data_IF_129396594200
#
_entry.id   IF_129396594200
#
_cell.length_a   1.000
_cell.length_b   1.000
_cell.length_c   1.000
_cell.angle_alpha   90.00
_cell.angle_beta   90.00
_cell.angle_gamma   90.00
#
_symmetry.space_group_name_H-M   'P 1'
#
loop_
_entity.id
_entity.type
_entity.pdbx_description
1 polymer ?
#
# COMPACT_ATOMS: atom_id res chain seq x y z
N UNK A 1 14.57 13.21 11.09
CA UNK A 1 13.09 13.76 9.98
C UNK A 1 12.33 14.69 10.40
N UNK A 2 12.24 15.06 11.85
CA UNK A 2 12.09 16.51 12.27
C UNK A 2 12.85 17.69 12.22
N UNK A 3 13.91 17.07 12.34
CA UNK A 3 15.09 19.11 12.12
C UNK A 3 15.06 18.82 10.19
N UNK A 4 14.95 17.79 9.86
CA UNK A 4 14.87 18.30 8.38
C UNK A 4 13.68 19.00 7.58
N UNK A 5 12.71 18.83 8.48
CA UNK A 5 10.97 19.26 8.26
C UNK A 5 11.61 20.91 8.74
N UNK A 6 11.93 20.79 9.83
CA UNK A 6 12.06 22.23 10.87
C UNK A 6 12.65 23.10 9.52
N UNK A 7 13.90 22.54 8.95
CA UNK A 7 15.02 23.28 8.23
C UNK A 7 14.18 23.19 6.73
N UNK A 8 13.58 22.99 6.20
CA UNK A 8 13.02 22.67 4.64
C UNK A 8 12.72 24.31 4.51
N UNK A 9 13.81 24.26 2.86
CA UNK A 9 13.53 25.28 2.36
C UNK A 9 12.26 25.14 1.36
N UNK A 10 11.57 26.44 1.69
CA UNK A 10 9.88 26.46 1.13
C UNK A 10 9.83 27.36 -0.05
N UNK A 11 8.92 26.80 -1.06
CA UNK A 11 8.12 27.73 -1.81
C UNK A 11 6.61 27.53 -2.18
N UNK A 12 5.84 27.78 -3.22
CA UNK A 12 4.22 27.71 -3.53
C UNK A 12 4.37 26.15 -4.44
N UNK A 13 3.79 24.93 -4.02
CA UNK A 13 3.40 24.41 -5.04
C UNK A 13 2.41 24.17 -5.56
N UNK A 14 1.75 25.07 -5.48
CA UNK A 14 0.40 25.64 -6.72
C UNK A 14 1.03 25.96 -8.35
N UNK A 15 2.52 26.59 -7.84
CA UNK A 15 3.05 27.32 -8.75
C UNK A 15 4.20 26.21 -9.30
N UNK A 16 4.65 25.79 -8.81
CA UNK A 16 5.60 24.44 -8.81
C UNK A 16 7.07 25.18 -7.69
N UNK A 17 6.99 25.98 -7.36
CA UNK A 17 8.28 26.88 -6.23
C UNK A 17 8.19 26.56 -5.51
N UNK A 18 8.04 25.14 -4.79
CA UNK A 18 8.53 24.64 -3.57
C UNK A 18 9.35 23.94 -4.10
N UNK A 19 10.65 24.28 -3.74
CA UNK A 19 12.36 22.96 -4.10
C UNK A 19 12.42 21.88 -3.36
N UNK A 20 11.38 21.90 -2.21
CA UNK A 20 11.78 20.67 -1.19
C UNK A 20 11.08 19.15 -1.82
N UNK A 21 9.46 19.81 -2.18
CA UNK A 21 8.82 19.03 -2.78
C UNK A 21 9.15 18.83 -4.06
N UNK A 22 9.41 19.71 -4.86
CA UNK A 22 10.17 19.28 -6.62
C UNK A 22 10.99 18.02 -6.25
N UNK A 23 12.01 18.60 -5.32
CA UNK A 23 13.09 17.46 -5.63
C UNK A 23 12.81 16.27 -4.95
N UNK A 24 11.55 15.83 -3.92
CA UNK A 24 11.00 15.01 -3.60
C UNK A 24 10.56 13.62 -4.66
N UNK A 25 9.90 14.63 -5.33
CA UNK A 25 9.66 14.11 -7.19
C UNK A 25 10.35 13.30 -7.70
N UNK A 26 11.37 14.74 -7.67
CA UNK A 26 12.49 13.89 -8.88
C UNK A 26 13.11 12.53 -8.30
N UNK A 27 12.94 12.69 -7.03
CA UNK A 27 14.57 11.51 -6.38
C UNK A 27 13.21 10.11 -6.45
N UNK A 28 11.86 10.19 -6.05
CA UNK A 28 10.95 9.70 -6.12
C UNK A 28 10.61 8.74 -7.54
N UNK A 29 10.33 9.64 -8.46
CA UNK A 29 10.60 9.56 -9.95
C UNK A 29 11.85 9.09 -10.32
N UNK A 30 13.38 9.06 -10.13
CA UNK A 30 14.39 8.45 -10.03
C UNK A 30 14.73 7.02 -9.47
N UNK A 31 14.39 6.71 -8.42
CA UNK A 31 14.78 5.32 -7.52
C UNK A 31 13.38 4.79 -8.33
N UNK A 32 12.18 4.82 -8.66
CA UNK A 32 11.30 4.18 -9.45
C UNK A 32 11.14 3.66 -10.93
N UNK A 33 12.59 4.42 -11.41
CA UNK A 33 12.73 4.60 -13.12
C UNK A 33 11.49 4.92 -13.79
N UNK A 34 11.07 5.78 -13.43
CA UNK A 34 9.49 6.83 -13.80
C UNK A 34 10.05 8.31 -14.29
N UNK A 35 9.44 8.47 -15.28
CA UNK A 35 9.51 9.62 -15.92
C UNK A 35 9.04 11.15 -14.84
N UNK A 36 8.10 10.62 -14.16
CA UNK A 36 7.27 12.10 -13.55
C UNK A 36 6.73 11.18 -11.86
N UNK A 37 6.31 12.15 -11.02
CA UNK A 37 6.24 11.57 -9.85
C UNK A 37 4.99 13.24 -9.17
N UNK A 38 4.00 12.64 -8.07
CA UNK A 38 3.56 13.73 -7.46
C UNK A 38 3.56 13.58 -6.37
N UNK A 39 3.95 14.03 -5.42
CA UNK A 39 3.07 14.34 -4.01
C UNK A 39 1.64 14.60 -3.72
N UNK A 40 1.16 13.42 -2.88
CA UNK A 40 0.10 13.42 -2.51
C UNK A 40 -0.14 13.59 -0.87
N UNK A 41 -1.63 13.61 -0.23
CA UNK A 41 -1.78 13.92 0.94
C UNK A 41 -1.75 12.17 1.45
N UNK A 42 -2.45 11.17 1.09
CA UNK A 42 -2.58 10.41 1.48
C UNK A 42 -2.69 9.05 0.38
N UNK A 43 -2.30 7.81 0.43
CA UNK A 43 -2.33 6.76 -0.17
C UNK A 43 -3.94 6.50 -0.85
N UNK A 44 -4.93 6.77 -0.18
CA UNK A 44 -6.29 6.84 -0.80
C UNK A 44 -6.26 7.66 -2.22
N UNK A 45 -5.71 9.08 -1.75
CA UNK A 45 -5.55 10.19 -3.14
C UNK A 45 -4.72 9.56 -3.95
N UNK A 46 -3.41 9.13 -3.73
CA UNK A 46 -2.67 8.46 -4.73
C UNK A 46 -3.43 7.85 -5.70
N UNK A 47 -4.08 6.43 -5.44
CA UNK A 47 -4.83 5.54 -6.09
C UNK A 47 -5.57 5.85 -6.63
N UNK A 48 -6.35 6.86 -5.97
CA UNK A 48 -7.83 7.61 -6.55
C UNK A 48 -7.10 8.45 -7.89
N UNK A 49 -5.80 9.05 -7.88
CA UNK A 49 -5.80 9.57 -9.25
C UNK A 49 -4.97 8.58 -10.12
N UNK A 50 -4.40 7.30 -9.50
CA UNK A 50 -3.96 6.95 -10.46
C UNK A 50 -4.98 6.43 -11.27
N UNK A 51 -6.40 5.62 -10.69
CA UNK A 51 -7.50 5.34 -11.23
C UNK A 51 -7.96 6.12 -12.79
N UNK A 52 -7.87 7.59 -12.09
CA UNK A 52 -8.70 8.35 -12.92
C UNK A 52 -7.63 8.97 -14.07
N UNK A 53 -6.54 8.62 -14.21
CA UNK A 53 -5.69 9.28 -14.97
C UNK A 53 -5.28 7.66 -16.05
N UNK A 54 -6.17 6.74 -15.66
CA UNK A 54 -5.96 4.89 -16.19
C UNK A 54 -7.73 4.87 -16.53
N UNK A 55 -8.51 5.45 -16.16
CA UNK A 55 -10.16 5.40 -16.49
C UNK A 55 -10.78 6.59 -16.82
N UNK A 56 -11.84 6.24 -17.30
CA UNK A 56 -13.01 7.51 -17.79
C UNK A 56 -14.11 7.33 -17.02
N UNK A 57 -14.71 7.79 -16.78
CA UNK A 57 -16.45 7.99 -16.29
C UNK A 57 -17.17 6.82 -17.12
N UNK A 58 -17.85 5.68 -16.56
CA UNK A 58 -18.50 4.61 -17.25
C UNK A 58 -17.62 3.31 -17.67
N UNK A 59 -16.06 3.42 -17.60
CA UNK A 59 -15.41 2.15 -17.67
C UNK A 59 -15.65 1.74 -16.33
N UNK A 60 -14.44 0.59 -16.48
CA UNK A 60 -14.34 -0.43 -15.95
C UNK A 60 -12.80 -0.80 -15.50
N UNK A 61 -12.58 -1.22 -14.20
CA UNK A 61 -11.33 -1.52 -13.58
C UNK A 61 -11.21 -2.61 -12.99
N UNK A 62 -10.36 -3.53 -13.37
CA UNK A 62 -10.04 -4.85 -12.43
C UNK A 62 -9.18 -4.47 -11.22
N UNK A 63 -10.02 -4.94 -10.14
CA UNK A 63 -9.11 -5.15 -9.02
C UNK A 63 -9.30 -6.70 -8.14
N UNK A 64 -8.39 -6.93 -7.55
CA UNK A 64 -8.79 -7.75 -6.22
C UNK A 64 -9.54 -7.25 -5.55
N UNK A 65 -11.10 -8.66 -5.19
CA UNK A 65 -11.73 -8.49 -4.24
C UNK A 65 -11.54 -8.21 -2.86
N UNK A 66 -10.31 -8.17 -2.57
CA UNK A 66 -10.01 -7.56 -0.92
C UNK A 66 -8.99 -6.18 -1.04
N UNK A 67 -8.82 -5.72 -1.82
CA UNK A 67 -7.93 -4.67 -2.57
C UNK A 67 -8.21 -3.92 -1.52
N UNK A 68 -7.09 -2.79 -1.31
CA UNK A 68 -7.72 -1.72 -0.60
C UNK A 68 -8.95 -0.32 -1.72
N UNK A 69 -8.28 -0.56 -2.69
CA UNK A 69 -8.98 0.41 -3.84
C UNK A 69 -10.34 0.22 -3.69
N UNK A 70 -10.91 -1.15 -3.68
CA UNK A 70 -12.30 -1.56 -3.57
C UNK A 70 -13.00 -1.82 -2.18
N UNK A 71 -12.08 -1.96 -1.13
CA UNK A 71 -12.86 -1.71 -0.16
C UNK A 71 -12.84 -1.29 0.98
N UNK A 72 -11.76 -0.58 1.17
CA UNK A 72 -11.41 0.54 1.83
C UNK A 72 -10.93 2.16 1.24
N UNK A 73 -11.48 2.70 0.62
CA UNK A 73 -11.09 4.01 0.06
C UNK A 73 -12.57 5.03 -0.39
N UNK A 74 -13.64 4.36 0.41
CA UNK A 74 -14.88 5.06 0.46
C UNK A 74 -15.69 5.10 -0.48
N UNK A 75 -15.57 4.50 -1.57
CA UNK A 75 -16.16 4.09 -2.90
C UNK A 75 -15.34 5.41 -4.02
N UNK A 76 -14.68 5.61 -3.78
CA UNK A 76 -13.92 7.34 -4.41
C UNK A 76 -13.92 6.38 -5.59
N UNK A 77 -13.56 5.67 -6.40
CA UNK A 77 -13.39 5.53 -7.81
C UNK A 77 -14.85 5.55 -8.62
N UNK A 78 -16.37 5.29 -7.76
CA UNK A 78 -16.93 4.70 -7.94
C UNK A 78 -17.96 6.64 -8.58
N UNK A 79 -17.60 7.20 -6.80
CA UNK A 79 -18.43 8.43 -6.32
C UNK A 79 -17.55 9.58 -7.30
N UNK A 80 -16.73 9.75 -7.50
CA UNK A 80 -15.81 11.01 -7.96
C UNK A 80 -15.53 10.60 -9.60
N UNK A 81 -15.01 9.27 -9.74
CA UNK A 81 -14.66 9.02 -11.02
C UNK A 81 -15.51 8.34 -11.91
N UNK A 82 -16.71 8.31 -11.46
CA UNK A 82 -17.91 7.27 -12.21
C UNK A 82 -17.01 5.82 -12.50
N UNK A 83 -16.11 5.15 -12.40
CA UNK A 83 -15.77 4.40 -12.59
C UNK A 83 -16.34 2.88 -11.44
N UNK A 84 -16.15 1.78 -12.46
CA UNK A 84 -16.74 0.72 -12.29
C UNK A 84 -15.28 -0.29 -11.68
N UNK A 85 -15.64 -1.05 -10.28
CA UNK A 85 -14.66 -2.09 -10.38
C UNK A 85 -15.34 -3.11 -10.55
N UNK A 86 -14.44 -4.19 -11.26
CA UNK A 86 -14.53 -5.60 -11.20
C UNK A 86 -13.80 -6.59 -10.19
N UNK A 87 -14.48 -6.76 -9.56
CA UNK A 87 -13.82 -7.81 -7.98
C UNK A 87 -13.48 -8.67 -8.80
N UNK A 88 -12.77 -9.47 -8.54
CA UNK A 88 -11.76 -10.58 -8.66
C UNK A 88 -11.05 -11.83 -7.72
N UNK A 89 -11.57 -12.60 -7.34
CA UNK A 89 -11.04 -13.06 -6.01
C UNK A 89 -9.62 -13.99 -6.25
N UNK A 90 -8.56 -13.84 -5.63
CA UNK A 90 -7.12 -14.11 -6.02
C UNK A 90 -7.14 -14.89 -5.07
N UNK A 91 -6.29 -15.80 -4.85
CA UNK A 91 -5.58 -16.51 -3.71
C UNK A 91 -4.27 -15.61 -3.18
N UNK A 92 -4.06 -15.11 -2.23
CA UNK A 92 -2.71 -14.26 -0.99
C UNK A 92 -2.80 -13.40 -1.87
N UNK A 93 -3.97 -12.32 -2.78
CA UNK A 93 -4.17 -11.31 -3.52
C UNK A 93 -3.06 -11.27 -4.77
N UNK A 94 -2.62 -12.49 -5.17
CA UNK A 94 -2.20 -12.58 -6.44
C UNK A 94 -3.21 -12.83 -7.78
N UNK A 95 -3.07 -12.36 -8.94
CA UNK A 95 -3.96 -12.42 -9.47
C UNK A 95 -3.64 -13.17 -10.99
N UNK A 96 -3.78 -14.21 -10.86
CA UNK A 96 -2.64 -14.95 -12.07
C UNK A 96 -3.40 -14.46 -13.44
N UNK A 97 -2.50 -14.71 -14.81
CA UNK A 97 -2.44 -14.12 -16.48
C UNK A 97 -3.72 -13.97 -16.72
N UNK A 98 -4.20 -15.78 -16.58
CA UNK A 98 -5.69 -15.81 -17.01
C UNK A 98 -6.92 -15.49 -16.20
N UNK A 99 -6.71 -14.91 -15.19
CA UNK A 99 -7.68 -14.40 -13.61
C UNK A 99 -8.02 -12.91 -14.63
N UNK A 100 -6.84 -11.94 -15.14
CA UNK A 100 -6.81 -10.54 -15.97
C UNK A 100 -7.42 -10.68 -17.36
N UNK A 101 -7.56 -11.83 -18.03
CA UNK A 101 -7.76 -12.27 -19.43
C UNK A 101 -9.47 -12.41 -19.38
N UNK A 102 -9.57 -13.32 -17.99
CA UNK A 102 -11.82 -13.85 -18.11
C UNK A 102 -12.12 -12.81 -17.31
N UNK A 103 -11.30 -11.26 -16.75
CA UNK A 103 -11.95 -10.53 -16.36
C UNK A 103 -12.17 -8.95 -17.34
N UNK A 104 -11.79 -9.28 -18.60
CA UNK A 104 -11.85 -8.31 -19.25
C UNK A 104 -13.34 -8.25 -20.45
N UNK A 105 -14.08 -7.67 -20.49
CA UNK A 105 -15.41 -7.70 -20.84
C UNK A 105 -14.88 -7.58 -22.36
N UNK A 106 -15.49 -8.24 -22.91
CA UNK A 106 -16.06 -8.20 -24.83
C UNK A 106 -16.28 -6.99 -25.15
N UNK A 107 -15.71 -6.27 -26.68
CA UNK A 107 -16.49 -5.28 -26.86
C UNK A 107 -17.93 -5.22 -27.45
N UNK A 108 -19.07 -5.28 -26.32
CA UNK A 108 -20.43 -5.10 -26.96
C UNK A 108 -20.69 -3.75 -25.83
N UNK A 109 -21.97 -3.49 -26.53
CA UNK A 109 -22.73 -2.11 -25.90
C UNK A 109 -23.41 -2.88 -24.87
N UNK A 110 -23.39 -3.96 -24.18
CA UNK A 110 -23.98 -4.27 -22.93
C UNK A 110 -23.41 -4.23 -22.27
N UNK A 111 -21.96 -3.94 -21.89
CA UNK A 111 -20.92 -3.85 -21.36
C UNK A 111 -20.24 -2.65 -21.05
N UNK A 112 -19.42 -2.39 -19.47
CA UNK A 112 -18.57 -1.10 -19.70
C UNK A 112 -17.13 -1.58 -20.62
N UNK A 113 -16.58 -0.24 -21.05
CA UNK A 113 -15.18 -1.13 -21.47
C UNK A 113 -13.96 -1.37 -20.10
N UNK A 114 -13.61 -2.49 -20.11
CA UNK A 114 -11.75 -2.26 -19.17
C UNK A 114 -11.17 -1.96 -19.52
N UNK A 115 -11.04 -0.60 -18.42
CA UNK A 115 -9.61 0.10 -18.99
C UNK A 115 -8.31 0.38 -18.35
N UNK A 116 -8.38 -0.74 -17.01
CA UNK A 116 -7.18 -1.16 -16.81
C UNK A 116 -7.33 -2.10 -15.62
N UNK A 117 -6.38 -2.46 -14.76
CA UNK A 117 -6.36 -3.38 -14.10
C UNK A 117 -5.54 -3.04 -12.83
N UNK A 118 -5.87 -2.85 -11.72
CA UNK A 118 -5.26 -2.41 -10.12
C UNK A 118 -4.50 -4.22 -9.53
N UNK A 119 -3.13 -3.63 -9.15
CA UNK A 119 -2.62 -4.54 -8.52
C UNK A 119 -2.04 -4.07 -7.31
N UNK A 120 -2.15 -4.89 -5.74
CA UNK A 120 -2.05 -4.40 -4.70
C UNK A 120 -0.59 -5.05 -4.06
N UNK A 121 0.53 -4.52 -3.40
CA UNK A 121 1.89 -4.93 -3.54
C UNK A 121 2.61 -4.03 -2.31
N UNK A 122 2.70 -4.41 -1.07
CA UNK A 122 2.11 -5.59 -0.75
C UNK A 122 0.86 -5.66 -0.57
N UNK A 123 -0.49 -6.93 -0.88
CA UNK A 123 -1.59 -6.80 -0.35
C UNK A 123 -1.87 -6.82 1.50
N UNK A 124 -2.50 -5.66 1.65
CA UNK A 124 -2.50 -5.23 3.06
C UNK A 124 -3.80 -6.69 3.68
N UNK A 125 -4.83 -6.81 3.02
CA UNK A 125 -5.59 -7.97 3.59
C UNK A 125 -5.47 -9.10 3.70
N UNK A 126 -4.55 -9.46 2.62
CA UNK A 126 -4.15 -10.95 3.05
C UNK A 126 -2.59 -10.80 3.57
N UNK A 127 -2.11 -10.35 4.41
CA UNK A 127 -1.12 -10.17 5.85
C UNK A 127 0.42 -9.97 4.94
N UNK A 128 0.43 -8.97 3.87
CA UNK A 128 1.48 -8.15 3.84
C UNK A 128 2.27 -8.52 2.65
N UNK A 129 1.13 -9.76 2.15
CA UNK A 129 2.11 -10.83 0.61
C UNK A 129 2.89 -10.13 0.00
N UNK A 130 3.70 -10.09 -0.81
CA UNK A 130 4.56 -9.45 -1.55
C UNK A 130 4.33 -10.25 -3.04
N UNK A 131 3.79 -10.02 -4.05
CA UNK A 131 4.04 -10.47 -5.50
C UNK A 131 5.36 -11.08 -5.95
N UNK A 132 5.75 -11.96 -6.15
CA UNK A 132 6.76 -12.35 -6.96
C UNK A 132 7.09 -11.67 -7.92
N UNK A 133 8.68 -11.15 -8.40
CA UNK A 133 8.33 -10.38 -9.78
C UNK A 133 8.07 -11.41 -10.85
N UNK A 134 8.03 -12.43 -10.80
CA UNK A 134 8.06 -12.84 -12.30
C UNK A 134 6.46 -13.20 -12.46
N UNK A 135 5.61 -13.43 -11.31
CA UNK A 135 4.41 -13.31 -11.34
C UNK A 135 3.52 -11.91 -11.23
N UNK A 136 4.47 -11.18 -11.13
CA UNK A 136 3.84 -9.60 -11.18
C UNK A 136 4.15 -9.10 -12.66
N UNK A 137 5.22 -9.50 -13.41
CA UNK A 137 5.49 -9.52 -14.46
C UNK A 137 4.51 -9.89 -15.79
N UNK A 138 4.20 -11.25 -15.46
CA UNK A 138 3.19 -12.04 -16.46
C UNK A 138 1.60 -11.61 -16.37
N UNK A 139 1.26 -11.22 -15.00
CA UNK A 139 0.20 -10.80 -15.15
C UNK A 139 -0.17 -8.93 -15.51
N UNK A 140 0.85 -8.22 -15.34
CA UNK A 140 1.25 -6.97 -16.05
C UNK A 140 1.35 -6.81 -17.61
N UNK A 141 2.59 -8.03 -17.68
CA UNK A 141 2.46 -8.01 -19.18
C UNK A 141 1.08 -8.47 -19.89
N UNK A 142 0.78 -9.27 -19.71
CA UNK A 142 -1.26 -9.91 -20.05
C UNK A 142 -2.09 -8.55 -20.33
N UNK A 143 -1.76 -7.97 -19.09
CA UNK A 143 -3.25 -6.70 -19.18
C UNK A 143 -2.64 -5.53 -20.39
N UNK A 144 -0.73 -5.61 -20.85
CA UNK A 144 -0.87 -4.95 -21.55
C UNK A 144 -0.86 -4.84 -22.90
N UNK A 145 -0.87 -6.72 -23.17
CA UNK A 145 -0.90 -7.36 -24.52
C UNK A 145 -2.50 -7.11 -24.88
N UNK A 146 -3.18 -7.25 -23.78
CA UNK A 146 -5.05 -7.57 -23.99
C UNK A 146 -5.59 -5.36 -23.90
N UNK A 147 -4.39 -4.64 -24.06
CA UNK A 147 -4.58 -3.01 -24.42
C UNK A 147 -5.22 -2.37 -22.93
N UNK A 148 -5.13 -2.73 -22.00
CA UNK A 148 -5.58 -2.21 -20.60
C UNK A 148 -4.42 -1.88 -20.00
N UNK A 149 -4.65 -0.59 -19.16
CA UNK A 149 -3.63 0.01 -18.32
C UNK A 149 -3.21 -1.01 -17.30
N UNK A 150 -2.19 -0.58 -16.46
CA UNK A 150 -1.76 -1.28 -15.25
C UNK A 150 -1.37 -0.36 -14.45
N UNK A 151 -2.18 0.11 -12.95
CA UNK A 151 -2.04 0.82 -11.69
C UNK A 151 -1.65 -0.31 -10.98
N UNK A 152 -0.34 0.10 -10.17
CA UNK A 152 -0.18 -0.49 -8.74
C UNK A 152 -0.34 0.32 -7.50
N UNK A 153 -1.55 -0.24 -6.57
CA UNK A 153 -1.20 0.09 -5.24
C UNK A 153 0.19 -0.35 -4.55
N UNK A 154 0.91 0.20 -4.47
CA UNK A 154 2.32 0.06 -3.77
C UNK A 154 2.73 0.62 -2.60
N UNK A 155 1.43 0.72 -1.73
CA UNK A 155 1.58 1.30 -0.49
C UNK A 155 2.67 0.99 0.31
N UNK A 156 3.14 -0.30 0.41
CA UNK A 156 4.39 -0.67 1.18
C UNK A 156 5.29 -1.56 0.02
N UNK A 157 5.63 -0.97 -1.69
CA UNK A 157 5.99 -1.06 -2.45
C UNK A 157 7.85 -1.47 -1.93
N UNK A 158 8.47 -0.75 -0.78
CA UNK A 158 9.82 -1.06 -0.30
C UNK A 158 9.71 -2.11 0.61
N UNK A 159 8.60 -2.71 0.76
CA UNK A 159 8.43 -4.06 1.51
C UNK A 159 8.65 -4.95 0.90
N UNK A 160 8.02 -4.83 -0.13
CA UNK A 160 7.39 -5.85 -1.23
C UNK A 160 8.80 -6.23 -2.14
N UNK A 161 9.56 -4.86 -2.72
CA UNK A 161 10.96 -4.83 -3.25
C UNK A 161 11.97 -5.99 -2.06
N UNK A 162 12.65 -5.92 -1.13
CA UNK A 162 12.96 -6.40 0.08
C UNK A 162 12.83 -7.67 0.36
N UNK A 163 11.13 -7.97 0.56
CA UNK A 163 10.76 -9.18 0.57
C UNK A 163 10.90 -10.31 -0.26
N UNK A 164 11.14 -9.99 -1.84
CA UNK A 164 11.49 -10.57 -2.67
C UNK A 164 12.56 -10.84 -3.65
N UNK A 165 13.57 -9.71 -2.62
CA UNK A 165 14.97 -9.39 -3.18
C UNK A 165 14.86 -8.76 -4.50
N UNK A 166 14.15 -7.74 -4.82
CA UNK A 166 14.51 -7.26 -6.37
C UNK A 166 14.29 -5.82 -6.20
N UNK A 167 14.72 -4.76 -6.73
CA UNK A 167 14.80 -3.45 -7.08
C UNK A 167 13.51 -2.97 -7.08
N UNK A 168 13.42 -1.97 -6.13
CA UNK A 168 11.90 -1.30 -6.56
C UNK A 168 11.27 -0.69 -7.78
N UNK A 169 12.42 -0.65 -8.54
CA UNK A 169 12.64 -0.20 -9.74
C UNK A 169 11.61 -1.20 -10.73
N UNK A 170 12.37 -2.65 -10.24
CA UNK A 170 11.75 -3.83 -11.21
C UNK A 170 10.42 -4.08 -11.09
N UNK A 171 10.27 -3.70 -9.76
CA UNK A 171 8.25 -3.22 -9.43
C UNK A 171 7.39 -2.17 -9.85
N UNK A 172 8.09 -1.28 -10.24
CA UNK A 172 7.85 -0.36 -10.58
C UNK A 172 7.57 -0.72 -12.13
N UNK A 173 8.11 -0.96 -12.94
CA UNK A 173 8.60 -1.28 -14.36
C UNK A 173 7.17 -1.75 -14.81
N UNK A 174 6.55 -3.01 -13.98
CA UNK A 174 5.18 -3.48 -14.01
C UNK A 174 3.98 -2.85 -14.27
N UNK A 175 3.93 -1.64 -14.17
CA UNK A 175 3.08 -0.62 -14.10
C UNK A 175 3.26 0.72 -14.73
N UNK A 176 1.77 0.84 -15.33
CA UNK A 176 1.99 2.19 -15.87
C UNK A 176 2.02 3.49 -15.03
N UNK A 177 1.58 3.33 -13.95
CA UNK A 177 1.32 4.30 -12.86
C UNK A 177 1.25 3.37 -11.39
N UNK A 178 2.21 3.72 -10.74
CA UNK A 178 2.06 3.50 -9.34
C UNK A 178 1.81 4.26 -8.16
N UNK A 179 1.19 4.21 -6.96
CA UNK A 179 1.38 4.83 -5.32
C UNK A 179 2.06 4.07 -4.68
N UNK A 180 2.99 5.05 -3.88
CA UNK A 180 3.58 4.40 -2.38
C UNK A 180 3.10 5.42 -1.66
N UNK A 181 3.38 4.80 -0.24
CA UNK A 181 2.98 5.04 0.84
C UNK A 181 4.49 6.22 1.68
N UNK A 182 4.60 7.25 1.94
CA UNK A 182 5.57 8.02 2.78
C UNK A 182 5.20 7.40 4.47
N UNK A 183 3.86 7.36 4.56
CA UNK A 183 3.25 7.52 5.79
C UNK A 183 2.87 6.48 6.68
N UNK A 184 3.94 5.25 5.99
CA UNK A 184 3.57 3.84 6.80
C UNK A 184 5.38 3.30 7.18
N UNK A 185 5.91 2.00 6.97
CA UNK A 185 6.76 1.80 7.23
C UNK A 185 8.27 2.65 6.67
N UNK A 186 8.08 3.59 6.35
CA UNK A 186 8.89 4.75 6.00
C UNK A 186 8.95 5.77 7.14
N UNK A 187 7.71 5.86 7.63
CA UNK A 187 7.78 6.74 9.29
C UNK A 187 7.57 8.51 8.91
N UNK A 188 7.58 8.61 7.71
CA UNK A 188 7.16 10.15 7.45
C UNK A 188 5.70 10.37 7.99
N UNK A 189 5.14 11.75 8.05
CA UNK A 189 3.89 11.80 9.12
C UNK A 189 2.33 11.93 8.26
N UNK A 190 3.06 11.93 6.99
CA UNK A 190 1.89 11.85 6.03
C UNK A 190 2.47 12.08 4.52
N UNK A 191 1.59 11.74 3.77
CA UNK A 191 2.12 11.84 2.43
C UNK A 191 2.32 10.53 1.62
N UNK A 192 1.63 10.03 0.46
CA UNK A 192 2.21 9.30 -0.55
C UNK A 192 2.64 10.17 -2.04
N UNK A 193 2.75 9.34 -2.81
CA UNK A 193 3.78 9.76 -4.00
C UNK A 193 3.05 8.75 -4.86
N UNK A 194 2.22 9.71 -6.05
CA UNK A 194 2.00 9.12 -7.49
C UNK A 194 3.13 9.10 -8.06
N UNK A 195 3.42 7.60 -9.16
CA UNK A 195 4.81 8.09 -10.14
C UNK A 195 3.89 7.19 -11.53
N UNK A 196 4.72 8.10 -12.81
CA UNK A 196 4.29 7.42 -13.72
C UNK A 196 4.65 7.87 -15.16
N UNK A 197 4.02 8.01 -16.22
CA UNK A 197 4.70 8.93 -17.66
C UNK A 197 4.09 10.67 -17.05
N UNK A 198 4.54 11.24 -17.94
CA UNK A 198 4.63 12.83 -17.70
C UNK A 198 3.47 13.42 -18.13
N UNK A 199 2.50 12.86 -19.17
CA UNK A 199 1.42 12.77 -19.15
C UNK A 199 0.37 13.05 -18.21
N UNK A 200 0.43 11.42 -17.63
CA UNK A 200 -0.84 10.83 -16.78
C UNK A 200 -0.42 11.56 -15.38
N UNK A 201 0.94 12.42 -14.90
CA UNK A 201 1.35 12.68 -14.19
C UNK A 201 0.71 14.17 -13.91
N UNK A 202 0.75 14.61 -15.00
CA UNK A 202 -0.06 16.05 -15.21
C UNK A 202 -0.93 16.30 -15.77
N UNK A 203 -2.07 15.22 -15.86
CA UNK A 203 -3.22 14.66 -15.28
C UNK A 203 -3.83 14.52 -14.11
N UNK A 204 -2.98 14.03 -13.17
CA UNK A 204 -3.25 13.45 -12.24
C UNK A 204 -3.14 14.92 -11.01
N UNK A 205 -1.91 15.83 -11.33
CA UNK A 205 -1.55 17.15 -10.87
C UNK A 205 -3.02 17.93 -10.89
N UNK A 206 -3.98 18.13 -12.12
CA UNK A 206 -5.43 18.46 -11.84
C UNK A 206 -6.63 17.90 -11.15
N UNK A 207 -6.67 16.51 -11.52
CA UNK A 207 -7.43 16.33 -10.06
C UNK A 207 -6.91 16.27 -8.62
N UNK A 208 -5.90 16.61 -8.28
CA UNK A 208 -5.00 16.49 -6.76
C UNK A 208 -5.99 18.25 -6.63
N UNK A 209 -5.75 19.36 -7.45
CA UNK A 209 -6.02 20.36 -7.27
C UNK A 209 -7.63 20.07 -7.19
N UNK A 210 -8.46 19.81 -7.90
CA UNK A 210 -9.79 20.01 -7.62
C UNK A 210 -10.95 18.98 -6.52
N UNK A 211 -9.94 17.84 -6.39
CA UNK A 211 -10.13 17.11 -4.83
C UNK A 211 -9.68 17.86 -3.34
N UNK A 212 -8.60 19.10 -3.68
CA UNK A 212 -8.56 19.50 -2.78
C UNK A 212 -7.10 19.24 -2.02
N UNK A 213 -6.27 18.59 -2.61
CA UNK A 213 -5.20 17.97 -2.06
C UNK A 213 -4.12 18.88 -2.75
N UNK A 214 -4.35 20.40 -3.62
CA UNK A 214 -3.09 20.93 -3.74
C UNK A 214 -2.92 21.92 -2.19
N UNK A 215 -1.54 21.71 -2.23
CA UNK A 215 -1.01 22.36 -0.65
C UNK A 215 -0.37 23.10 -1.39
N UNK A 216 0.08 24.44 -0.61
CA UNK A 216 1.18 25.67 -0.61
C UNK A 216 2.94 25.30 -0.36
N UNK A 217 3.38 25.54 1.16
CA UNK A 217 4.56 25.37 1.51
C UNK A 217 4.51 23.60 2.19
N UNK A 218 4.14 23.25 0.84
CA UNK A 218 4.14 21.09 1.36
C UNK A 218 5.85 20.82 1.48
N UNK A 219 6.82 21.38 1.27
CA UNK A 219 7.98 21.27 1.56
C UNK A 219 8.30 20.63 2.83
N UNK A 220 7.55 20.97 3.96
CA UNK A 220 8.12 20.82 5.10
C UNK A 220 7.44 19.30 5.42
N UNK A 221 6.43 18.72 4.44
CA UNK A 221 6.28 17.56 4.81
C UNK A 221 7.37 16.58 3.54
N UNK A 222 7.39 17.03 2.52
CA UNK A 222 8.59 16.57 1.53
C UNK A 222 9.56 16.38 2.26
N UNK A 223 10.25 17.21 2.91
CA UNK A 223 11.96 17.11 3.77
C UNK A 223 11.62 16.03 4.58
N UNK A 224 10.11 15.24 5.44
CA UNK A 224 10.09 14.06 5.69
C UNK A 224 10.28 13.02 4.89
N UNK A 225 9.87 13.27 3.89
CA UNK A 225 9.60 12.56 2.76
C UNK A 225 11.01 11.92 1.99
N UNK A 226 11.65 12.76 1.79
CA UNK A 226 13.01 13.08 1.49
C UNK A 226 14.09 12.10 2.37
N UNK A 227 13.73 12.58 3.70
CA UNK A 227 14.62 12.00 4.86
C UNK A 227 13.94 10.48 4.87
N UNK A 228 12.85 10.22 4.78
CA UNK A 228 12.44 8.75 4.83
C UNK A 228 12.87 7.63 3.52
N UNK A 229 13.05 8.28 2.42
CA UNK A 229 13.61 7.70 1.39
C UNK A 229 15.17 7.41 1.34
N UNK A 230 16.24 8.26 2.10
CA UNK A 230 17.38 8.28 2.22
C UNK A 230 17.58 7.16 3.25
N UNK A 231 16.75 7.27 4.26
CA UNK A 231 17.41 6.82 5.23
C UNK A 231 16.15 5.41 6.40
N UNK A 232 14.98 5.42 5.34
CA UNK A 232 13.73 4.50 6.15
C UNK A 232 14.06 2.84 5.60
N UNK A 233 14.18 2.98 4.13
CA UNK A 233 14.24 1.81 3.34
C UNK A 233 15.11 0.89 3.77
N UNK A 234 15.97 0.84 3.77
CA UNK A 234 16.84 -0.30 4.59
C UNK A 234 16.73 -1.21 5.50
N UNK A 235 16.01 -0.51 6.69
CA UNK A 235 15.56 -0.31 7.94
C UNK A 235 14.24 -1.54 8.08
N UNK A 236 13.35 -1.32 6.83
CA UNK A 236 12.26 -2.07 6.83
C UNK A 236 12.49 -3.73 7.20
N UNK A 237 14.16 -4.00 7.14
CA UNK A 237 14.49 -4.95 7.24
C UNK A 237 14.41 -5.51 8.71
N UNK A 238 14.18 -5.00 9.52
CA UNK A 238 14.21 -4.67 11.16
C UNK A 238 12.72 -5.11 11.45
N UNK A 239 11.93 -4.76 11.00
CA UNK A 239 10.19 -4.56 11.10
C UNK A 239 9.97 -5.88 10.29
N UNK A 240 10.59 -6.23 9.28
CA UNK A 240 10.06 -8.24 8.71
C UNK A 240 10.72 -9.00 9.58
N UNK A 241 11.74 -9.01 10.00
CA UNK A 241 12.57 -9.29 11.50
C UNK A 241 11.69 -9.20 12.31
N UNK A 242 11.43 -8.35 13.25
CA UNK A 242 10.29 -8.61 14.56
C UNK A 242 8.90 -9.42 13.97
N UNK A 243 8.34 -9.09 13.02
CA UNK A 243 7.32 -9.57 12.10
C UNK A 243 7.40 -11.27 12.44
N UNK A 244 8.64 -11.57 12.16
CA UNK A 244 8.64 -12.72 11.59
C UNK A 244 8.70 -13.89 12.69
N UNK A 245 9.74 -12.83 13.81
CA UNK A 245 9.97 -13.51 15.36
C UNK A 245 8.42 -13.32 16.07
N UNK A 246 7.77 -12.22 16.12
CA UNK A 246 6.08 -12.38 16.63
C UNK A 246 5.37 -13.37 16.27
N UNK A 247 5.54 -13.86 14.77
CA UNK A 247 4.25 -14.85 14.43
C UNK A 247 4.87 -15.94 14.57
N UNK A 248 5.91 -16.74 14.58
CA UNK A 248 6.76 -17.78 15.16
C UNK A 248 6.46 -17.63 16.81
N UNK A 249 5.95 -16.88 17.84
CA UNK A 249 6.24 -16.93 18.70
C UNK A 249 4.67 -17.05 18.76
N UNK A 250 3.46 -16.37 18.24
CA UNK A 250 1.95 -16.33 18.38
C UNK A 250 1.63 -17.62 18.11
N UNK A 251 2.42 -18.27 17.40
CA UNK A 251 2.06 -19.45 16.73
C UNK A 251 2.23 -20.86 17.45
N UNK A 252 2.47 -20.92 18.32
CA UNK A 252 2.85 -21.36 19.71
C UNK A 252 1.31 -21.23 21.03
N UNK A 253 1.11 -19.76 20.67
CA UNK A 253 0.01 -19.98 21.36
C UNK A 253 -1.27 -20.35 21.40
N UNK A 254 -1.91 -20.99 22.10
CA UNK A 254 -2.99 -22.45 22.04
C UNK A 254 -4.07 -21.32 21.69
N UNK A 255 -4.96 -21.58 20.73
CA UNK A 255 -6.20 -20.98 20.36
C UNK A 255 -5.83 -19.30 19.26
N UNK A 256 -4.78 -19.38 18.94
CA UNK A 256 -4.29 -18.86 17.96
C UNK A 256 -3.63 -19.69 16.35
N UNK A 257 -4.37 -19.37 15.39
CA UNK A 257 -4.02 -19.83 14.47
C UNK A 257 -3.24 -19.36 13.17
N UNK A 258 -2.37 -19.29 12.46
CA UNK A 258 -1.91 -18.04 11.70
C UNK A 258 -1.10 -18.78 10.85
N UNK A 259 -0.90 -18.32 9.60
CA UNK A 259 -0.46 -18.77 8.12
C UNK A 259 1.33 -18.08 8.02
N UNK A 260 2.13 -18.98 8.23
CA UNK A 260 3.32 -18.66 8.79
C UNK A 260 4.43 -18.11 7.10
N UNK A 261 3.95 -18.79 6.37
CA UNK A 261 4.13 -18.25 4.49
C UNK A 261 3.99 -16.90 4.14
N UNK A 262 2.47 -16.34 5.35
CA UNK A 262 2.29 -15.26 4.68
C UNK A 262 2.74 -13.97 5.24
N UNK A 263 3.36 -14.45 6.96
CA UNK A 263 4.44 -13.73 7.17
C UNK A 263 5.94 -12.55 6.46
N UNK A 264 5.70 -12.38 5.01
CA UNK A 264 6.66 -12.13 4.57
C UNK A 264 7.18 -10.59 4.59
N UNK A 265 6.33 -9.45 5.51
CA UNK A 265 7.13 -8.10 5.58
C UNK A 265 6.31 -8.03 6.80
N UNK A 266 6.08 -6.70 7.39
CA UNK A 266 5.90 -5.86 8.34
C UNK A 266 4.38 -6.02 9.00
N UNK A 267 3.57 -7.09 8.25
CA UNK A 267 2.14 -6.87 8.77
C UNK A 267 2.09 -8.71 9.48
N UNK A 268 1.11 -9.07 10.55
CA UNK A 268 0.84 -10.09 11.02
C UNK A 268 -0.44 -10.63 11.31
N UNK A 269 -1.41 -11.29 10.64
CA UNK A 269 -2.39 -11.56 10.73
C UNK A 269 -2.61 -13.31 10.98
N UNK A 270 -3.75 -13.29 12.01
CA UNK A 270 -3.61 -14.43 13.20
C UNK A 270 -5.13 -14.52 13.24
N UNK A 271 -5.96 -15.74 13.33
CA UNK A 271 -7.02 -15.75 13.79
C UNK A 271 -6.80 -16.43 15.50
N UNK A 272 -8.11 -15.74 15.99
CA UNK A 272 -8.01 -16.51 17.86
C UNK A 272 -9.42 -16.83 17.40
N UNK A 273 -9.46 -18.27 18.55
CA UNK A 273 -10.19 -18.75 18.54
C UNK A 273 -10.58 -18.78 20.50
N UNK A 274 -12.16 -18.76 21.13
CA UNK A 274 -12.39 -18.79 22.64
C UNK A 274 -12.54 -17.64 23.13
N UNK A 275 -11.99 -16.51 22.32
CA UNK A 275 -12.51 -15.30 23.01
C UNK A 275 -12.59 -14.64 21.35
N UNK A 276 -13.86 -13.39 21.86
CA UNK A 276 -13.97 -12.42 20.63
C UNK A 276 -12.95 -11.39 20.35
N UNK A 277 -12.56 -10.74 19.11
CA UNK A 277 -11.95 -10.04 18.42
C UNK A 277 -11.39 -8.44 19.05
N UNK A 278 -13.07 -8.30 19.41
CA UNK A 278 -13.37 -6.92 20.19
C UNK A 278 -12.80 -7.18 21.82
N UNK A 279 -13.14 -8.29 22.21
CA UNK A 279 -12.78 -8.36 23.87
C UNK A 279 -10.67 -8.52 23.69
N UNK A 280 -10.20 -9.66 23.08
CA UNK A 280 -8.90 -9.34 23.10
C UNK A 280 -8.40 -8.04 22.67
N UNK A 281 -8.70 -7.35 21.94
CA UNK A 281 -7.96 -6.02 21.70
C UNK A 281 -8.51 -4.99 22.38
N UNK A 282 -9.35 -5.27 23.70
CA UNK A 282 -9.65 -4.65 24.65
C UNK A 282 -8.80 -4.83 25.60
N UNK A 283 -8.72 -6.24 25.72
CA UNK A 283 -7.57 -6.54 27.09
C UNK A 283 -6.13 -6.23 26.57
N UNK A 284 -5.80 -6.36 25.51
CA UNK A 284 -4.29 -6.44 24.70
C UNK A 284 -4.32 -4.99 25.46
N UNK A 285 -5.12 -3.78 24.83
CA UNK A 285 -4.99 -2.30 24.99
C UNK A 285 -4.79 -2.11 26.80
N UNK A 286 -5.67 -2.77 27.73
CA UNK A 286 -5.49 -2.67 28.78
C UNK A 286 -3.85 -2.73 29.37
N UNK A 287 -3.51 -3.76 28.57
CA UNK A 287 -1.76 -4.07 28.53
C UNK A 287 -0.77 -3.59 28.27
N UNK A 288 -1.52 -2.50 27.72
CA UNK A 288 -0.46 -1.37 26.70
C UNK A 288 -0.16 -2.20 24.92
N UNK A 289 -0.65 -3.03 24.95
CA UNK A 289 -0.81 -3.59 23.43
C UNK A 289 -1.55 -3.16 22.94
N UNK A 290 -1.05 -2.35 21.39
CA UNK A 290 -1.78 -1.90 20.58
C UNK A 290 -2.57 -3.12 19.33
N UNK A 291 -3.81 -3.58 19.27
CA UNK A 291 -4.31 -4.45 18.12
C UNK A 291 -5.25 -3.80 17.07
N UNK A 292 -5.24 -4.42 16.08
CA UNK A 292 -6.23 -4.10 15.29
C UNK A 292 -7.15 -5.14 15.10
N UNK A 293 -8.33 -5.18 14.90
CA UNK A 293 -9.95 -6.20 14.63
C UNK A 293 -9.67 -6.27 13.15
N UNK A 294 -9.34 -7.15 12.44
CA UNK A 294 -9.41 -7.10 11.08
C UNK A 294 -10.76 -8.42 10.36
N UNK A 295 -11.80 -8.83 11.23
CA UNK A 295 -12.51 -9.19 10.95
C UNK A 295 -13.13 -9.92 12.35
N UNK A 296 -14.06 -10.82 11.94
CA UNK A 296 -14.96 -10.95 13.44
C UNK A 296 -14.32 -12.22 14.10
N UNK A 297 -12.60 -12.84 13.55
CA UNK A 297 -12.24 -13.57 14.32
C UNK A 297 -10.11 -13.28 14.04
N UNK A 298 -10.30 -12.40 12.86
CA UNK A 298 -9.15 -11.93 12.81
C UNK A 298 -8.06 -10.74 13.41
N UNK A 299 -7.25 -10.87 14.06
CA UNK A 299 -6.79 -9.99 14.83
C UNK A 299 -5.12 -9.70 13.89
N UNK A 300 -4.84 -8.19 13.64
CA UNK A 300 -3.57 -7.86 12.78
C UNK A 300 -2.68 -6.72 13.95
N UNK A 301 -1.45 -7.66 13.89
CA UNK A 301 -0.47 -6.48 14.38
C UNK A 301 0.51 -6.18 13.68
N UNK A 302 1.26 -5.11 13.39
CA UNK A 302 2.13 -4.30 12.36
C UNK A 302 3.25 -3.58 13.42
N UNK A 303 4.37 -4.56 12.70
CA UNK A 303 5.98 -4.35 13.24
C UNK A 303 6.22 -2.90 12.12
N UNK A 304 6.79 -1.74 12.85
CA UNK A 304 7.20 -0.48 12.50
C UNK A 304 8.48 0.31 13.45
N UNK A 305 9.00 0.99 12.87
CA UNK A 305 10.28 2.08 13.35
C UNK A 305 9.77 2.62 15.31
N UNK A 306 10.68 1.52 15.67
CA UNK A 306 10.45 1.94 17.40
C UNK A 306 9.87 0.85 18.29
N UNK A 307 9.68 0.04 17.49
CA UNK A 307 9.36 -1.72 17.83
C UNK A 307 10.34 -2.39 17.82
N UNK A 308 11.20 -2.63 19.17
CA UNK A 308 12.29 -3.38 19.22
C UNK A 308 11.85 -5.21 19.50
N UNK A 309 13.29 -5.70 19.79
CA UNK A 309 13.01 -7.35 19.86
C UNK A 309 12.33 -7.34 21.62
N UNK A 310 12.48 -6.49 22.03
CA UNK A 310 12.03 -6.71 23.30
C UNK A 310 10.12 -6.53 23.78
N UNK A 311 9.88 -5.37 22.67
CA UNK A 311 8.65 -5.24 22.26
C UNK A 311 8.03 -6.48 21.86
N UNK A 312 8.76 -7.26 21.36
CA UNK A 312 7.86 -8.31 20.52
C UNK A 312 7.79 -10.03 21.41
N UNK A 313 8.70 -9.03 22.55
CA UNK A 313 8.74 -10.65 23.31
C UNK A 313 7.22 -9.92 24.55
N UNK A 314 7.11 -8.55 24.78
CA UNK A 314 6.65 -8.14 25.47
C UNK A 314 5.03 -8.53 25.26
N UNK A 315 4.78 -8.36 23.74
CA UNK A 315 3.50 -8.92 23.35
C UNK A 315 3.21 -10.27 23.11
N UNK A 316 4.35 -10.92 23.29
CA UNK A 316 3.89 -12.53 23.19
C UNK A 316 3.26 -12.94 24.33
N UNK A 317 4.20 -12.41 25.06
CA UNK A 317 3.47 -12.57 26.92
C UNK A 317 1.74 -12.08 27.21
N UNK A 318 2.16 -10.70 26.44
CA UNK A 318 0.48 -9.85 26.84
C UNK A 318 -0.35 -11.04 26.00
N UNK A 319 -0.25 -11.50 25.04
CA UNK A 319 -1.10 -12.09 24.08
C UNK A 319 -1.54 -13.68 24.64
N UNK A 320 -0.42 -14.63 25.61
CA UNK A 320 -0.46 -15.61 26.24
C UNK A 320 -1.13 -15.54 27.44
N UNK A 321 -0.72 -13.97 28.10
CA UNK A 321 -1.83 -13.92 29.31
C UNK A 321 -3.38 -13.86 28.78
N UNK A 322 -3.88 -13.35 27.66
CA UNK A 322 -5.01 -12.86 27.52
C UNK A 322 -5.58 -14.34 26.96
N UNK A 323 -4.58 -15.08 25.99
CA UNK A 323 -5.67 -15.92 25.70
C UNK A 323 -5.31 -17.55 26.56
N UNK A 324 -4.31 -17.31 27.88
CA UNK A 324 -4.82 -18.10 28.90
C UNK A 324 -5.59 -17.81 30.06
N UNK A 325 -6.25 -16.68 29.57
CA UNK A 325 -7.37 -16.18 30.83
C UNK A 325 -8.71 -16.08 29.99
N UNK A 326 -9.03 -16.80 28.97
CA UNK A 326 -10.24 -17.16 28.31
C UNK A 326 -10.29 -18.68 28.34
#
# INVERSE_FOLDING_TARGET
MRRAMANAELGDDVFGEDPTVNRLQDVAAERLDKEAALFVSSGTMGNLLGLLVNARSGQELIADADSHVFLAEAGGAAALGGIQIMPVRTEGGIMEPEQVVDAIRPDDQHYPRTAAVTFENTHNRHGGVAWPLTALRAASQQARDSGIAVHIDGARIFNAALAVGAEVKDLAACADTMTFCLSKGLGAPAGSILVGPHEKIAEARRWRKMLGGGMRQIGVLAAAGLYALDHMVDRLAEDHANARTLAEGLAEIKGITLDLWRVQTNLVIFEINGISTATFVEECKKRGLSADASGRTRVRFVTHYGIDSEDVQLALKVVSEVMGAA
#
